data_IF_449734857169
#
_entry.id   IF_449734857169
#
_cell.length_a   1.000
_cell.length_b   1.000
_cell.length_c   1.000
_cell.angle_alpha   90.00
_cell.angle_beta   90.00
_cell.angle_gamma   90.00
#
_symmetry.space_group_name_H-M   'P 1'
#
loop_
_entity.id
_entity.type
_entity.pdbx_description
1 polymer ?
#
# COMPACT_ATOMS: atom_id res chain seq x y z
N UNK A 1 -1.87 -17.76 18.30
CA UNK A 1 -1.72 -16.71 18.69
C UNK A 1 -3.21 -15.82 18.29
N UNK A 2 -3.51 -15.02 19.61
CA UNK A 2 -5.17 -14.23 18.89
C UNK A 2 -4.87 -13.47 18.09
N UNK A 3 -6.30 -12.63 17.63
CA UNK A 3 -5.96 -11.18 16.90
C UNK A 3 -5.88 -9.97 17.37
N UNK A 4 -5.77 -10.09 18.33
CA UNK A 4 -5.20 -8.96 19.51
C UNK A 4 -3.90 -8.50 19.74
N UNK A 5 -3.32 -10.00 19.90
CA UNK A 5 -2.01 -10.12 19.77
C UNK A 5 -1.26 -9.88 19.02
N UNK A 6 -1.54 -10.34 18.10
CA UNK A 6 -1.43 -9.68 16.59
C UNK A 6 -1.09 -8.44 16.17
N UNK A 7 -2.34 -7.93 16.41
CA UNK A 7 -2.65 -6.39 16.38
C UNK A 7 -2.03 -5.72 16.86
N UNK A 8 -1.67 -5.80 18.31
CA UNK A 8 -0.74 -5.37 19.56
C UNK A 8 0.98 -5.30 18.70
N UNK A 9 1.00 -6.50 18.15
CA UNK A 9 2.51 -6.93 17.49
C UNK A 9 2.73 -5.70 16.26
N UNK A 10 1.77 -5.80 15.36
CA UNK A 10 1.55 -5.18 14.39
C UNK A 10 2.09 -3.12 14.22
N UNK A 11 1.22 -2.81 15.39
CA UNK A 11 1.14 -1.31 15.54
C UNK A 11 2.68 -0.89 16.89
N UNK A 12 2.98 -2.11 17.28
CA UNK A 12 4.14 -2.20 17.97
C UNK A 12 5.91 -2.20 17.16
N UNK A 13 5.52 -3.20 16.14
CA UNK A 13 6.38 -3.69 14.84
C UNK A 13 7.57 -2.09 14.58
N UNK A 14 8.77 -2.53 14.52
CA UNK A 14 9.64 -0.90 14.20
C UNK A 14 9.19 -0.69 12.62
N UNK A 15 8.65 0.88 12.48
CA UNK A 15 8.59 0.73 10.98
C UNK A 15 9.76 1.12 10.70
N UNK A 16 10.01 -0.03 9.52
CA UNK A 16 11.01 -0.39 8.68
C UNK A 16 10.40 0.72 7.86
N UNK A 17 11.54 1.56 7.16
CA UNK A 17 11.77 2.61 6.36
C UNK A 17 10.40 1.87 5.11
N UNK A 18 9.61 2.00 4.82
CA UNK A 18 8.90 1.51 3.86
C UNK A 18 9.18 2.77 2.52
N UNK A 19 10.08 2.33 1.77
CA UNK A 19 10.64 3.45 0.85
C UNK A 19 9.25 3.54 0.01
N UNK A 20 8.81 4.18 -0.19
CA UNK A 20 7.64 5.11 -0.59
C UNK A 20 6.34 4.21 -0.64
N UNK A 21 5.27 4.55 -0.57
CA UNK A 21 4.22 3.27 -0.67
C UNK A 21 4.20 2.36 -1.75
N UNK A 22 5.05 2.68 -3.28
CA UNK A 22 5.23 1.87 -3.97
C UNK A 22 5.84 0.61 -3.27
N UNK A 23 6.75 0.66 -2.23
CA UNK A 23 7.23 -0.25 -2.19
C UNK A 23 6.01 -1.76 -1.05
N UNK A 24 5.48 -0.79 -0.45
CA UNK A 24 4.73 -1.60 0.50
C UNK A 24 4.10 -2.82 -0.72
N UNK A 25 3.27 -2.54 -1.48
CA UNK A 25 2.17 -3.56 -2.34
C UNK A 25 3.72 -4.38 -3.13
N UNK A 26 4.70 -4.08 -3.27
CA UNK A 26 5.80 -4.96 -3.87
C UNK A 26 6.60 -6.33 -2.92
N UNK A 27 6.70 -5.33 -1.62
CA UNK A 27 6.96 -6.37 -0.43
C UNK A 27 5.92 -7.08 0.17
N UNK A 28 4.49 -6.79 0.12
CA UNK A 28 3.56 -7.50 0.56
C UNK A 28 3.22 -8.68 -0.70
N UNK A 29 3.64 -8.39 -2.07
CA UNK A 29 3.53 -9.00 -3.10
C UNK A 29 4.18 -10.76 -2.81
N UNK A 30 6.21 -10.17 -2.54
CA UNK A 30 6.77 -11.01 -2.35
C UNK A 30 7.01 -11.93 -1.18
N UNK A 31 5.97 -11.67 -0.08
CA UNK A 31 5.99 -12.32 1.23
C UNK A 31 4.43 -13.44 1.11
N UNK A 32 3.88 -12.46 0.06
CA UNK A 32 3.17 -13.54 -0.14
C UNK A 32 3.19 -14.45 -1.09
N UNK A 33 3.89 -14.53 -2.06
CA UNK A 33 4.62 -15.41 -3.61
C UNK A 33 4.98 -16.59 -2.67
N UNK A 34 6.11 -16.10 -0.88
CA UNK A 34 6.59 -16.93 -0.65
C UNK A 34 6.48 -18.17 0.55
N UNK A 35 5.12 -17.71 0.51
CA UNK A 35 4.07 -18.43 1.55
C UNK A 35 2.67 -18.98 0.90
N UNK A 36 2.90 -18.52 -0.41
CA UNK A 36 1.25 -18.97 -1.27
C UNK A 36 1.21 -20.34 -1.58
N UNK A 37 1.96 -21.23 -1.75
CA UNK A 37 2.02 -22.59 -1.45
C UNK A 37 1.74 -23.64 -0.51
N UNK A 38 1.85 -22.57 1.01
CA UNK A 38 1.16 -23.12 2.17
C UNK A 38 -0.27 -23.33 3.13
N UNK A 39 -0.40 -22.06 1.58
CA UNK A 39 -2.18 -21.29 2.08
C UNK A 39 -3.20 -21.93 1.28
N UNK A 40 -4.07 -22.97 1.81
CA UNK A 40 -5.09 -23.30 0.70
C UNK A 40 -5.96 -21.92 0.11
N UNK A 41 -7.20 -22.22 -1.32
CA UNK A 41 -7.21 -21.36 -2.19
C UNK A 41 -8.04 -20.19 -1.27
N UNK A 42 -9.05 -20.48 0.07
CA UNK A 42 -9.57 -19.64 0.41
C UNK A 42 -9.00 -18.33 1.10
N UNK A 43 -7.90 -19.22 1.55
CA UNK A 43 -6.37 -18.50 2.36
C UNK A 43 -5.81 -17.38 1.26
N UNK A 44 -5.50 -18.03 0.34
CA UNK A 44 -4.91 -17.01 -0.85
C UNK A 44 -5.88 -16.09 -1.47
N UNK A 45 -6.83 -16.23 -1.96
CA UNK A 45 -7.60 -15.50 -2.11
C UNK A 45 -8.20 -14.59 -0.90
N UNK A 46 -8.64 -14.88 -0.31
CA UNK A 46 -8.68 -13.36 1.38
C UNK A 46 -7.45 -12.57 1.63
N UNK A 47 -6.08 -13.38 1.39
CA UNK A 47 -4.81 -12.40 1.08
C UNK A 47 -5.02 -11.70 -0.38
N UNK A 48 -5.16 -12.05 -1.34
CA UNK A 48 -5.21 -11.46 -2.57
C UNK A 48 -6.28 -10.19 -2.35
N UNK A 49 -7.32 -10.34 -2.28
CA UNK A 49 -8.44 -8.85 -1.00
C UNK A 49 -7.61 -8.10 -0.90
N UNK A 50 -6.80 -8.48 0.23
CA UNK A 50 -6.17 -7.46 1.27
C UNK A 50 -5.03 -6.55 0.83
N UNK A 51 -4.25 -7.85 -0.40
CA UNK A 51 -3.40 -6.79 -1.48
C UNK A 51 -4.35 -5.34 -2.38
N UNK A 52 -5.35 -6.36 -2.91
CA UNK A 52 -6.23 -5.28 -4.16
C UNK A 52 -6.27 -3.91 -3.20
N UNK A 53 -6.82 -3.94 -1.34
CA UNK A 53 -7.26 -2.98 -0.60
C UNK A 53 -5.71 -1.92 -0.62
N UNK A 54 -4.65 -2.62 -0.50
CA UNK A 54 -3.75 -1.80 -0.55
C UNK A 54 -3.26 -0.88 -1.48
N UNK A 55 -3.45 -1.70 -2.54
CA UNK A 55 -2.97 -1.00 -4.32
C UNK A 55 -4.41 0.07 -4.38
N UNK A 56 -5.48 0.08 -4.23
CA UNK A 56 -6.60 0.89 -4.29
C UNK A 56 -6.60 2.25 -3.00
N UNK A 57 -6.00 1.82 -2.44
CA UNK A 57 -5.40 3.10 -1.43
C UNK A 57 -4.13 3.52 -1.77
N UNK A 58 -3.13 3.38 -2.34
CA UNK A 58 -2.30 3.67 -3.02
C UNK A 58 -2.40 4.16 -4.22
N UNK A 59 -3.31 4.16 -5.34
CA UNK A 59 -3.67 4.69 -6.56
C UNK A 59 -4.43 5.65 -5.90
N UNK A 60 -5.47 5.54 -5.04
CA UNK A 60 -6.06 6.89 -4.42
C UNK A 60 -4.91 8.21 -3.92
N UNK A 61 -3.90 8.10 -3.16
CA UNK A 61 -3.01 8.27 -2.65
C UNK A 61 -1.92 9.43 -4.07
N UNK A 62 -1.70 8.68 -4.69
CA UNK A 62 -1.17 8.92 -6.06
C UNK A 62 -2.00 9.80 -7.08
N UNK A 63 -3.16 9.81 -7.11
CA UNK A 63 -4.24 10.45 -7.48
C UNK A 63 -4.60 11.87 -7.06
N UNK A 64 -4.27 11.87 -5.86
CA UNK A 64 -4.62 13.05 -4.33
C UNK A 64 -3.34 14.17 -4.53
N UNK A 65 -2.35 13.36 -5.50
CA UNK A 65 -1.22 13.66 -5.14
C UNK A 65 -0.72 14.45 -6.39
N UNK A 66 -1.16 14.22 -7.27
CA UNK A 66 -0.62 14.46 -9.03
C UNK A 66 -2.29 15.78 -9.10
N UNK A 67 -3.42 15.66 -8.35
CA UNK A 67 -4.12 16.90 -8.50
C UNK A 67 -4.09 17.61 -7.95
N UNK A 68 -3.30 17.84 -6.81
CA UNK A 68 -2.33 18.85 -5.67
C UNK A 68 -1.09 19.34 -6.45
N UNK A 69 -0.42 18.54 -7.27
CA UNK A 69 0.14 19.14 -8.21
C UNK A 69 -0.16 19.85 -9.15
N UNK A 70 -1.33 19.28 -10.08
CA UNK A 70 -2.18 19.85 -10.87
C UNK A 70 -2.55 21.09 -10.40
N UNK A 71 -3.01 21.35 -9.26
CA UNK A 71 -3.79 23.04 -8.89
C UNK A 71 -2.42 23.68 -8.44
N UNK A 72 -2.01 23.23 -8.02
CA UNK A 72 -0.53 24.10 -7.58
C UNK A 72 0.26 24.93 -9.10
N UNK A 73 0.23 23.96 -9.76
CA UNK A 73 0.62 24.12 -11.81
C UNK A 73 -0.74 25.41 -11.92
N UNK A 74 -1.73 25.03 -11.73
CA UNK A 74 -2.74 26.26 -12.36
C UNK A 74 -2.86 27.19 -11.21
N UNK A 75 -2.96 27.30 -9.88
CA UNK A 75 -2.92 28.84 -9.10
C UNK A 75 -1.61 29.52 -9.46
N UNK A 76 -0.45 28.61 -9.66
CA UNK A 76 0.59 29.29 -10.92
C UNK A 76 0.48 29.99 -12.28
N UNK A 77 -0.53 30.54 -12.19
CA UNK A 77 -0.41 31.48 -13.75
C UNK A 77 0.24 32.34 -13.52
N UNK A 78 1.16 32.66 -15.27
CA UNK A 78 0.83 31.81 -16.07
C UNK A 78 2.27 31.76 -16.98
N UNK A 79 2.52 31.54 -18.82
CA UNK A 79 3.27 31.24 -19.39
C UNK A 79 4.40 32.82 -19.38
N UNK A 80 5.49 31.99 -19.37
CA UNK A 80 6.78 33.20 -19.87
C UNK A 80 7.02 32.03 -21.37
N UNK A 81 6.41 32.86 -21.87
CA UNK A 81 7.71 32.88 -23.55
C UNK A 81 8.86 31.37 -23.69
#
# INVERSE_FOLDING_TARGET
MDKETMLALMVTAKKGEPGDWESLLVVYADRLERIASKLTEDELYSMLAVGADIYQRWCQHTEAERMAEALLRLEGKGPLE
#
